data_IF_224038943113
#
_entry.id   IF_224038943113
#
_cell.length_a   1.000
_cell.length_b   1.000
_cell.length_c   1.000
_cell.angle_alpha   90.00
_cell.angle_beta   90.00
_cell.angle_gamma   90.00
#
_symmetry.space_group_name_H-M   'P 1'
#
loop_
_entity.id
_entity.type
_entity.pdbx_description
1 polymer ?
#
# COMPACT_ATOMS: atom_id res chain seq x y z
N UNK A 1 29.05 35.70 -12.88
CA UNK A 1 28.53 35.59 -11.02
C UNK A 1 27.06 35.25 -10.70
N UNK A 2 26.18 35.72 -11.19
CA UNK A 2 25.02 35.57 -11.10
C UNK A 2 23.67 34.16 -11.12
N UNK A 3 24.56 33.77 -11.91
CA UNK A 3 24.25 31.95 -12.34
C UNK A 3 24.66 31.16 -12.17
N UNK A 4 25.81 31.39 -11.53
CA UNK A 4 26.45 30.48 -10.37
C UNK A 4 25.59 29.95 -8.85
N UNK A 5 25.30 31.00 -8.76
CA UNK A 5 24.73 31.45 -6.95
C UNK A 5 23.32 30.85 -7.40
N UNK A 6 22.55 30.85 -8.42
CA UNK A 6 21.45 30.04 -8.65
C UNK A 6 21.09 29.07 -8.76
N UNK A 7 22.74 28.26 -9.46
CA UNK A 7 22.60 27.00 -9.29
C UNK A 7 22.83 26.00 -8.25
N UNK A 8 23.45 26.67 -7.30
CA UNK A 8 24.20 25.82 -5.85
C UNK A 8 23.02 26.13 -5.10
N UNK A 9 21.90 27.06 -4.89
CA UNK A 9 21.46 27.08 -3.93
C UNK A 9 19.86 26.09 -4.17
N UNK A 10 19.80 25.92 -6.21
CA UNK A 10 18.52 25.02 -6.48
C UNK A 10 19.22 23.24 -5.71
N UNK A 11 20.39 23.25 -6.07
CA UNK A 11 21.33 21.99 -5.80
C UNK A 11 20.83 21.36 -4.21
N UNK A 12 21.13 22.56 -3.39
CA UNK A 12 20.77 22.55 -2.11
C UNK A 12 19.81 22.60 -1.15
N UNK A 13 18.39 22.97 -1.89
CA UNK A 13 17.25 22.88 -1.61
C UNK A 13 16.75 21.88 -1.60
N UNK A 14 17.13 21.17 -2.93
CA UNK A 14 16.83 19.85 -3.18
C UNK A 14 17.58 18.47 -2.42
N UNK A 15 18.54 18.45 -1.62
CA UNK A 15 19.48 17.54 -0.57
C UNK A 15 18.80 17.63 0.49
N UNK A 16 18.70 18.78 1.27
CA UNK A 16 17.92 19.39 2.50
C UNK A 16 16.64 18.14 2.93
N UNK A 17 15.67 18.68 1.81
CA UNK A 17 14.35 18.26 1.11
C UNK A 17 13.97 16.39 1.48
N UNK A 18 15.59 15.68 0.33
CA UNK A 18 15.39 14.47 0.87
C UNK A 18 15.79 13.99 2.16
N UNK A 19 16.73 14.51 2.76
CA UNK A 19 17.27 14.33 4.29
C UNK A 19 15.69 14.54 5.37
N UNK A 20 15.12 15.42 5.24
CA UNK A 20 13.82 15.61 6.04
C UNK A 20 12.99 14.62 5.72
N UNK A 21 12.55 14.66 4.68
CA UNK A 21 11.63 13.55 4.50
C UNK A 21 12.18 11.97 4.91
N UNK A 22 13.60 11.37 4.46
CA UNK A 22 13.95 10.07 5.27
C UNK A 22 13.93 10.14 6.52
N UNK A 23 14.03 11.38 7.18
CA UNK A 23 14.08 11.58 8.96
C UNK A 23 12.67 11.35 9.36
N UNK A 24 11.56 11.56 8.78
CA UNK A 24 10.24 11.95 9.22
C UNK A 24 9.57 10.48 9.10
N UNK A 25 10.07 9.56 7.58
CA UNK A 25 9.75 7.92 7.94
C UNK A 25 10.43 7.12 8.79
N UNK A 26 11.70 7.53 9.23
CA UNK A 26 12.36 6.90 10.39
C UNK A 26 11.50 7.15 11.82
N UNK A 27 11.35 8.37 12.18
CA UNK A 27 10.93 8.59 13.24
C UNK A 27 8.98 7.74 13.48
N UNK A 28 8.36 7.86 12.24
CA UNK A 28 7.35 7.39 12.47
C UNK A 28 7.03 6.06 12.15
N UNK A 29 8.03 5.64 11.77
CA UNK A 29 8.44 3.88 11.68
C UNK A 29 9.14 3.24 13.29
N UNK A 30 9.41 4.26 14.37
CA UNK A 30 10.13 4.06 15.06
C UNK A 30 8.84 4.18 16.39
N UNK A 31 7.91 5.05 16.07
CA UNK A 31 6.92 6.25 16.85
C UNK A 31 6.14 4.85 18.08
N UNK A 32 5.73 5.35 18.83
CA UNK A 32 4.75 4.76 19.85
C UNK A 32 3.51 4.36 19.55
N UNK A 33 3.62 5.42 18.61
CA UNK A 33 2.27 5.42 17.97
C UNK A 33 1.75 3.80 17.56
N UNK A 34 2.77 3.36 17.12
CA UNK A 34 2.93 1.44 16.06
C UNK A 34 3.21 0.52 17.72
N UNK A 35 2.56 -0.36 17.56
CA UNK A 35 2.46 -1.41 18.72
C UNK A 35 4.23 -2.43 18.64
N UNK A 36 4.75 -2.74 19.52
CA UNK A 36 5.41 -3.70 19.59
C UNK A 36 5.35 -5.36 18.43
N UNK A 37 3.91 -5.23 18.59
CA UNK A 37 3.71 -6.35 17.38
C UNK A 37 3.52 -6.36 16.09
N UNK A 38 3.59 -4.57 16.05
CA UNK A 38 3.22 -3.83 14.10
C UNK A 38 4.91 -4.18 14.02
N UNK A 39 5.82 -3.33 15.10
CA UNK A 39 7.36 -3.37 14.50
C UNK A 39 7.95 -4.69 14.39
N UNK A 40 7.72 -5.52 15.03
CA UNK A 40 8.07 -6.89 14.94
C UNK A 40 8.27 -7.76 13.56
N UNK A 41 7.41 -6.90 13.06
CA UNK A 41 6.66 -7.51 11.56
C UNK A 41 7.73 -6.67 10.11
N UNK A 42 8.52 -5.69 10.56
CA UNK A 42 9.17 -4.71 10.18
C UNK A 42 10.36 -5.55 9.23
N UNK A 43 10.61 -6.58 9.54
CA UNK A 43 11.72 -7.53 8.99
C UNK A 43 11.40 -8.18 8.07
N UNK A 44 9.76 -8.49 7.49
CA UNK A 44 9.32 -8.79 6.64
C UNK A 44 8.29 -7.84 6.08
N UNK A 45 8.42 -6.37 6.06
CA UNK A 45 7.77 -5.49 4.91
C UNK A 45 8.49 -4.57 5.32
N UNK A 46 9.82 -3.98 5.36
CA UNK A 46 10.58 -3.11 5.56
C UNK A 46 10.03 -1.71 5.04
N UNK A 47 9.46 -1.31 5.95
CA UNK A 47 8.54 -0.26 5.71
C UNK A 47 9.13 1.12 5.26
N UNK A 48 10.27 1.39 5.67
CA UNK A 48 11.29 2.78 5.71
C UNK A 48 11.46 2.66 4.18
N UNK A 49 12.21 1.40 3.84
CA UNK A 49 12.59 1.79 2.46
C UNK A 49 11.89 1.08 1.26
N UNK A 50 10.34 0.53 1.61
CA UNK A 50 9.04 0.55 0.72
C UNK A 50 8.75 2.08 0.66
N UNK A 51 8.99 2.90 1.39
CA UNK A 51 7.84 4.22 1.61
C UNK A 51 9.04 5.36 0.99
N UNK A 52 10.78 5.62 1.49
CA UNK A 52 11.66 5.72 0.48
C UNK A 52 11.38 5.48 -1.16
N UNK A 53 11.41 3.83 -1.34
CA UNK A 53 11.19 4.09 -2.80
C UNK A 53 10.07 4.25 -3.39
N UNK A 54 9.22 4.62 -2.68
CA UNK A 54 7.56 5.18 -3.36
C UNK A 54 7.88 6.45 -3.50
N UNK A 55 8.74 7.16 -2.54
CA UNK A 55 9.23 8.79 -2.77
C UNK A 55 8.19 9.60 -1.94
N UNK A 56 7.69 8.85 -0.43
CA UNK A 56 6.56 9.39 0.49
C UNK A 56 7.59 11.02 1.06
N UNK A 57 6.21 11.52 1.52
CA UNK A 57 7.08 13.06 1.97
C UNK A 57 6.15 13.55 2.41
N UNK A 58 6.60 14.53 3.65
CA UNK A 58 5.48 15.02 4.75
C UNK A 58 4.50 15.92 4.09
N UNK A 59 4.88 16.93 3.01
CA UNK A 59 3.86 17.56 2.60
C UNK A 59 2.59 16.93 1.52
N UNK A 60 2.70 15.59 1.59
CA UNK A 60 1.98 14.87 0.17
C UNK A 60 0.04 15.16 0.59
N UNK A 61 -0.59 14.95 -0.02
CA UNK A 61 -1.89 14.34 0.28
C UNK A 61 -1.76 12.70 -0.18
N UNK A 62 -1.57 11.64 0.71
CA UNK A 62 -1.36 10.51 0.18
C UNK A 62 -2.92 9.67 0.62
N UNK A 63 -3.28 9.02 -0.02
CA UNK A 63 -4.61 7.95 -0.01
C UNK A 63 -4.03 6.47 -0.01
N UNK A 64 -4.58 5.82 1.40
CA UNK A 64 -4.14 4.60 1.75
C UNK A 64 -5.43 3.69 1.10
N UNK A 65 -5.37 2.43 0.16
CA UNK A 65 -6.50 2.07 -0.18
C UNK A 65 -6.72 0.52 0.26
N UNK A 66 -7.50 0.37 1.39
CA UNK A 66 -7.98 -0.59 1.81
C UNK A 66 -6.96 -1.06 2.92
N UNK A 67 -6.77 0.39 4.26
CA UNK A 67 -6.11 -0.03 5.35
C UNK A 67 -5.58 -0.84 6.28
N UNK A 68 -6.94 -1.86 6.43
CA UNK A 68 -7.39 -2.95 7.42
C UNK A 68 -7.18 -2.19 8.79
N UNK A 69 -6.90 -3.02 9.38
CA UNK A 69 -5.94 -2.51 10.96
C UNK A 69 -5.45 -1.39 11.40
N UNK A 70 -5.00 -0.49 10.26
CA UNK A 70 -4.23 0.77 9.71
C UNK A 70 -2.40 0.35 10.23
N UNK A 71 -2.00 -0.44 9.37
CA UNK A 71 -0.72 -1.07 10.33
C UNK A 71 0.35 -0.17 8.95
N UNK A 72 0.16 0.26 7.99
CA UNK A 72 1.07 1.43 7.39
C UNK A 72 0.33 2.54 7.67
N UNK A 73 -0.92 3.05 7.77
CA UNK A 73 -1.66 3.99 8.38
C UNK A 73 -1.10 4.55 9.52
N UNK A 74 -0.45 3.82 10.83
CA UNK A 74 -0.08 4.05 11.72
C UNK A 74 1.74 5.06 11.04
N UNK A 75 2.05 4.89 10.25
CA UNK A 75 3.28 5.56 9.39
C UNK A 75 3.22 6.54 8.78
N UNK A 76 2.12 6.10 7.71
CA UNK A 76 1.99 7.51 6.59
C UNK A 76 0.84 9.06 7.34
N UNK A 77 -0.06 8.11 8.25
CA UNK A 77 -0.60 9.51 8.99
C UNK A 77 0.53 10.13 9.64
N UNK A 78 1.57 9.86 10.30
CA UNK A 78 2.55 10.42 11.03
C UNK A 78 3.60 11.21 10.57
N UNK A 79 3.38 10.53 8.92
CA UNK A 79 4.56 11.41 8.13
C UNK A 79 3.70 12.59 7.89
N UNK A 80 2.39 12.59 7.16
CA UNK A 80 1.71 13.78 6.52
C UNK A 80 1.40 14.70 7.53
N UNK A 81 0.54 14.27 8.56
CA UNK A 81 -0.14 14.76 9.24
C UNK A 81 -0.27 16.47 9.67
N UNK A 82 1.26 16.67 9.62
CA UNK A 82 1.39 18.47 10.10
C UNK A 82 2.28 19.06 8.82
N UNK A 83 1.59 18.67 7.38
CA UNK A 83 2.17 19.71 6.51
C UNK A 83 1.38 18.70 5.26
N UNK A 84 1.16 17.72 5.31
CA UNK A 84 0.20 17.56 4.01
C UNK A 84 -1.08 16.84 4.85
N UNK A 85 -1.77 15.17 4.08
CA UNK A 85 -3.19 15.10 4.07
C UNK A 85 -2.97 13.75 4.16
N UNK A 86 -3.90 12.48 5.14
CA UNK A 86 -3.67 11.34 5.14
C UNK A 86 -5.28 11.43 4.92
N UNK A 87 -5.78 10.08 3.59
CA UNK A 87 -7.01 9.60 3.26
C UNK A 87 -6.78 7.81 3.17
N UNK A 88 -7.67 7.56 4.45
CA UNK A 88 -8.13 6.19 4.09
C UNK A 88 -9.34 6.12 3.25
N UNK A 89 -9.18 5.37 2.08
CA UNK A 89 -10.01 4.92 0.99
C UNK A 89 -10.35 3.46 1.79
N UNK A 90 -11.36 3.55 3.22
CA UNK A 90 -11.10 2.20 3.60
C UNK A 90 -12.64 1.08 2.76
N UNK A 91 -12.63 0.21 3.58
CA UNK A 91 -14.11 -0.60 2.45
C UNK A 91 -15.24 -0.10 2.85
N UNK A 92 -15.88 -0.32 1.67
CA UNK A 92 -17.02 0.20 1.34
C UNK A 92 -18.29 -0.78 2.48
N UNK A 93 -19.26 -0.11 2.61
CA UNK A 93 -19.92 -1.04 4.26
C UNK A 93 -21.39 -0.61 3.75
N UNK A 94 -22.28 -1.78 3.59
CA UNK A 94 -23.85 -1.49 3.37
C UNK A 94 -24.20 -2.80 4.29
N UNK A 95 -25.75 -2.77 3.99
CA UNK A 95 -26.32 -3.85 5.23
C UNK A 95 -25.57 -5.60 4.77
N UNK A 96 -25.29 -5.51 3.87
CA UNK A 96 -25.09 -6.93 3.30
C UNK A 96 -23.86 -7.40 3.67
N UNK A 97 -22.54 -6.17 4.08
CA UNK A 97 -21.16 -6.60 4.01
C UNK A 97 -21.41 -7.00 5.16
N UNK A 98 -20.10 -8.23 5.24
CA UNK A 98 -19.91 -8.53 6.63
C UNK A 98 -19.39 -8.28 7.90
N UNK A 99 -19.79 -8.73 9.09
CA UNK A 99 -19.56 -7.98 10.19
C UNK A 99 -18.11 -7.71 10.69
N UNK A 100 -17.15 -8.14 10.11
CA UNK A 100 -15.86 -8.06 10.12
C UNK A 100 -15.32 -6.57 9.08
N UNK A 101 -15.94 -6.29 7.90
CA UNK A 101 -15.86 -4.85 7.80
C UNK A 101 -16.42 -4.09 7.98
N UNK A 102 -17.77 -3.89 8.62
CA UNK A 102 -18.35 -3.06 9.17
C UNK A 102 -17.64 -2.91 10.68
N UNK A 103 -17.18 -3.79 11.33
CA UNK A 103 -16.27 -3.53 12.23
C UNK A 103 -14.91 -3.07 12.37
N UNK A 104 -14.24 -3.02 11.25
CA UNK A 104 -13.02 -2.37 10.54
C UNK A 104 -13.27 -1.18 10.49
N UNK A 105 -13.84 -0.80 9.43
CA UNK A 105 -14.49 0.43 9.05
C UNK A 105 -14.88 1.20 10.54
N UNK A 106 -15.91 0.95 11.40
CA UNK A 106 -16.00 1.97 12.62
C UNK A 106 -15.00 1.55 12.89
N UNK A 107 -13.92 1.02 13.76
CA UNK A 107 -13.11 0.95 14.66
C UNK A 107 -12.34 1.73 14.37
N UNK A 108 -11.86 2.24 12.49
CA UNK A 108 -10.68 3.00 12.14
C UNK A 108 -11.16 4.24 11.87
N UNK A 109 -12.59 4.32 11.77
CA UNK A 109 -13.47 5.59 12.06
C UNK A 109 -13.61 6.28 13.63
N UNK A 110 -13.46 5.80 14.66
CA UNK A 110 -13.25 6.17 15.91
C UNK A 110 -11.91 6.41 15.97
N UNK A 111 -10.56 5.89 15.55
CA UNK A 111 -9.30 6.66 15.60
C UNK A 111 -9.76 7.70 14.98
N UNK A 112 -9.90 8.33 14.41
CA UNK A 112 -10.06 9.94 13.29
C UNK A 112 -10.47 10.44 14.08
N UNK A 113 -11.33 10.76 15.26
CA UNK A 113 -11.98 11.54 16.36
C UNK A 113 -11.00 12.17 16.59
N UNK A 114 -11.23 13.88 16.93
CA UNK A 114 -10.54 14.36 18.43
C UNK A 114 -9.87 13.07 19.67
N UNK A 115 -8.49 14.34 19.48
CA UNK A 115 -7.70 13.12 20.90
C UNK A 115 -7.75 11.91 20.50
N UNK A 116 -7.86 11.43 19.18
CA UNK A 116 -7.95 9.97 18.74
C UNK A 116 -6.27 9.62 17.69
N UNK A 117 -6.18 9.14 17.52
CA UNK A 117 -4.89 7.99 16.86
C UNK A 117 -4.63 8.62 15.35
N UNK A 118 -5.41 8.71 14.74
CA UNK A 118 -5.65 9.48 13.43
C UNK A 118 -6.73 10.62 13.46
N UNK A 119 -6.28 11.77 14.48
CA UNK A 119 -6.93 12.97 14.66
C UNK A 119 -6.95 13.21 13.10
N UNK A 120 -8.31 13.73 12.30
CA UNK A 120 -8.55 14.64 11.67
C UNK A 120 -8.31 13.93 9.93
N UNK A 121 -7.74 12.65 10.15
CA UNK A 121 -7.93 12.40 8.88
C UNK A 121 -9.12 11.75 8.21
N UNK A 122 -9.22 12.23 6.86
CA UNK A 122 -10.04 11.32 6.03
C UNK A 122 -10.51 10.04 5.83
N UNK A 123 -12.00 9.69 6.43
CA UNK A 123 -11.98 8.19 5.65
C UNK A 123 -13.29 8.39 4.60
N UNK A 124 -12.68 7.79 3.21
CA UNK A 124 -13.60 7.41 2.28
C UNK A 124 -13.97 5.83 2.04
N UNK A 125 -14.39 5.74 1.16
CA UNK A 125 -14.70 4.18 1.04
C UNK A 125 -14.56 3.80 -0.32
N UNK A 126 -14.33 2.75 -0.60
CA UNK A 126 -13.41 1.90 -1.56
C UNK A 126 -14.24 0.82 -1.72
N UNK A 127 -15.11 0.09 -2.56
CA UNK A 127 -15.26 -1.05 -3.14
C UNK A 127 -14.84 -0.71 -4.93
N UNK A 128 -14.06 -1.97 -5.73
CA UNK A 128 -13.96 -2.23 -6.68
C UNK A 128 -15.48 -2.03 -8.12
N UNK A 129 -16.57 -1.83 -6.98
CA UNK A 129 -17.53 -2.20 -7.64
C UNK A 129 -18.96 -1.30 -7.49
N UNK A 130 -18.90 -0.63 -6.26
CA UNK A 130 -19.64 0.21 -5.34
C UNK A 130 -19.25 1.36 -5.23
N UNK A 131 -17.84 1.64 -4.84
CA UNK A 131 -17.27 2.82 -4.45
C UNK A 131 -16.22 3.04 -5.07
N UNK A 132 -16.03 3.72 -5.83
CA UNK A 132 -14.37 4.52 -7.09
C UNK A 132 -14.01 5.31 -6.31
N UNK A 133 -14.96 6.40 -5.65
CA UNK A 133 -14.21 8.02 -5.86
C UNK A 133 -13.95 7.77 -4.14
N UNK A 134 -11.99 7.22 -4.76
CA UNK A 134 -11.52 7.59 -3.07
C UNK A 134 -10.97 8.38 -2.61
N UNK A 135 -10.82 9.50 -3.43
CA UNK A 135 -10.77 11.03 -2.69
C UNK A 135 -11.61 12.35 -4.38
N UNK A 136 -10.64 12.88 -3.85
CA UNK A 136 -11.61 14.20 -5.03
C UNK A 136 -10.70 14.00 -6.34
N UNK A 137 -10.98 13.85 -7.20
CA UNK A 137 -10.66 13.43 -8.89
C UNK A 137 -9.24 14.85 -8.72
N UNK A 138 -7.75 14.30 -9.48
CA UNK A 138 -6.44 15.30 -9.51
C UNK A 138 -6.06 15.35 -7.79
N UNK A 139 -6.86 14.90 -6.71
CA UNK A 139 -6.08 16.07 -5.37
C UNK A 139 -4.86 14.83 -4.94
N UNK A 140 -4.71 14.02 -5.05
CA UNK A 140 -3.19 12.73 -4.11
C UNK A 140 -2.35 12.80 -5.12
N UNK A 141 -0.78 13.26 -4.31
CA UNK A 141 0.15 12.99 -4.66
C UNK A 141 0.66 11.53 -4.97
N UNK A 142 -0.18 11.05 -3.97
CA UNK A 142 0.39 9.54 -3.77
C UNK A 142 -0.81 8.85 -3.40
N UNK A 143 -1.31 7.39 -3.86
CA UNK A 143 -2.06 6.19 -4.11
C UNK A 143 -1.31 5.64 -3.52
N UNK A 144 -1.58 4.45 -2.37
CA UNK A 144 -0.76 3.41 -1.81
C UNK A 144 -2.09 2.14 -1.61
N UNK A 145 -1.80 1.05 -1.80
CA UNK A 145 -2.06 0.10 -2.09
C UNK A 145 -0.95 -0.88 -1.34
N UNK A 146 -1.64 -2.11 -0.16
CA UNK A 146 -0.53 -3.12 0.21
C UNK A 146 -1.23 -4.70 0.23
N UNK A 147 -1.15 -5.62 -0.63
CA UNK A 147 -1.45 -6.79 -0.29
C UNK A 147 -3.20 -6.95 -0.34
N UNK A 148 -3.92 -5.95 -1.88
CA UNK A 148 -5.61 -6.24 -1.65
C UNK A 148 -5.65 -6.16 -3.14
N UNK A 149 -4.91 -6.39 -3.93
CA UNK A 149 -4.88 -6.30 -5.57
C UNK A 149 -5.77 -7.59 -5.61
N UNK A 150 -5.11 -8.98 -5.39
CA UNK A 150 -5.59 -10.24 -5.70
C UNK A 150 -6.76 -10.71 -4.68
N UNK A 151 -7.18 -9.66 -3.98
CA UNK A 151 -8.79 -9.90 -3.13
C UNK A 151 -9.91 -9.05 -4.46
N UNK A 152 -9.29 -7.83 -4.50
CA UNK A 152 -10.06 -7.52 -5.82
C UNK A 152 -10.45 -8.64 -7.53
N UNK A 153 -9.21 -9.18 -7.81
CA UNK A 153 -9.18 -9.95 -8.55
C UNK A 153 -9.95 -11.38 -8.08
N UNK A 154 -9.69 -11.90 -7.38
CA UNK A 154 -10.48 -13.44 -6.38
C UNK A 154 -12.55 -13.11 -6.43
N UNK A 155 -12.53 -11.59 -5.78
CA UNK A 155 -13.61 -11.44 -5.77
C UNK A 155 -14.49 -10.60 -7.07
N UNK A 156 -13.58 -9.63 -7.97
CA UNK A 156 -13.76 -9.68 -9.22
C UNK A 156 -13.52 -9.82 -10.74
N UNK A 157 -12.69 -10.99 -10.65
CA UNK A 157 -11.70 -10.81 -11.68
C UNK A 157 -11.01 -9.70 -12.51
N UNK A 158 -11.13 -9.73 -13.67
CA UNK A 158 -10.27 -8.91 -14.30
C UNK A 158 -11.58 -7.00 -13.95
N UNK A 159 -12.66 -7.26 -14.24
CA UNK A 159 -13.20 -5.98 -13.87
C UNK A 159 -12.95 -5.24 -12.76
N UNK A 160 -13.18 -5.83 -11.85
CA UNK A 160 -12.86 -5.56 -10.30
C UNK A 160 -11.19 -4.66 -10.29
N UNK A 161 -10.36 -5.57 -10.99
CA UNK A 161 -8.89 -4.81 -11.00
C UNK A 161 -8.87 -3.40 -12.02
N UNK A 162 -9.50 -3.45 -12.97
CA UNK A 162 -9.71 -2.42 -13.87
C UNK A 162 -10.04 -1.37 -13.16
N UNK A 163 -11.62 -1.30 -12.76
CA UNK A 163 -12.18 -0.59 -11.62
C UNK A 163 -11.34 0.36 -10.78
N UNK A 164 -10.60 -0.65 -10.25
CA UNK A 164 -9.77 -0.09 -8.81
C UNK A 164 -8.65 0.80 -9.59
N UNK A 165 -7.97 0.12 -10.44
CA UNK A 165 -6.59 0.90 -10.96
C UNK A 165 -7.38 2.00 -12.25
N UNK A 166 -8.49 2.14 -12.06
CA UNK A 166 -9.37 3.24 -12.74
C UNK A 166 -9.46 4.67 -12.00
N UNK A 167 -9.98 4.09 -10.78
CA UNK A 167 -10.21 5.08 -9.52
C UNK A 167 -9.06 5.59 -8.97
N UNK A 168 -7.81 5.01 -9.02
CA UNK A 168 -6.24 5.57 -8.25
C UNK A 168 -5.83 6.42 -9.33
N UNK A 169 -6.38 6.28 -10.82
CA UNK A 169 -5.93 6.84 -11.83
C UNK A 169 -6.77 8.41 -11.48
N UNK A 170 -7.75 8.34 -11.52
CA UNK A 170 -8.79 9.15 -11.25
C UNK A 170 -8.66 10.14 -9.96
N UNK A 171 -8.03 9.70 -9.03
CA UNK A 171 -7.44 10.00 -7.73
C UNK A 171 -6.55 11.06 -7.73
N UNK A 172 -5.34 10.51 -8.65
CA UNK A 172 -4.06 11.15 -8.72
C UNK A 172 -3.72 12.50 -9.12
N UNK A 173 -2.93 12.93 -8.89
CA UNK A 173 -2.49 14.34 -9.65
C UNK A 173 -2.12 14.29 -10.98
N UNK A 174 -1.98 14.70 -11.81
CA UNK A 174 -0.68 14.49 -13.13
C UNK A 174 0.52 14.52 -12.60
N UNK A 175 1.33 13.73 -12.93
CA UNK A 175 2.94 13.35 -12.24
C UNK A 175 2.68 12.41 -10.93
N UNK A 176 1.49 12.28 -10.64
CA UNK A 176 1.07 11.41 -9.07
C UNK A 176 1.51 10.13 -9.21
N UNK A 177 2.20 9.45 -8.11
CA UNK A 177 2.72 8.04 -7.43
C UNK A 177 1.63 7.43 -7.18
N UNK A 178 1.52 6.02 -7.84
CA UNK A 178 0.67 4.74 -7.29
C UNK A 178 1.75 3.93 -6.93
N UNK A 179 1.93 3.43 -5.39
CA UNK A 179 2.95 2.38 -4.54
C UNK A 179 1.59 0.77 -5.17
N UNK A 180 2.24 0.19 -5.55
CA UNK A 180 1.69 -1.53 -5.24
C UNK A 180 2.47 -2.05 -4.26
N UNK A 181 1.94 -2.71 -3.18
CA UNK A 181 2.93 -4.09 -2.76
C UNK A 181 1.99 -4.94 -2.47
N UNK A 182 2.34 -5.78 -3.06
CA UNK A 182 1.82 -7.31 -3.47
C UNK A 182 1.87 -8.63 -3.27
N UNK A 183 1.33 -10.04 -2.86
CA UNK A 183 1.81 -11.16 -2.72
C UNK A 183 2.75 -11.90 -4.52
N UNK A 184 3.35 -12.14 -4.66
CA UNK A 184 4.39 -12.43 -6.00
C UNK A 184 3.81 -13.99 -5.99
N UNK A 185 3.13 -13.99 -7.54
CA UNK A 185 2.99 -15.13 -7.98
C UNK A 185 4.63 -15.81 -8.98
N UNK A 186 5.14 -16.69 -8.80
CA UNK A 186 6.14 -16.82 -10.06
C UNK A 186 5.33 -16.43 -11.35
N UNK A 187 6.14 -16.09 -12.46
CA UNK A 187 5.12 -16.30 -13.93
C UNK A 187 5.19 -17.39 -14.60
N UNK A 188 6.01 -18.48 -14.50
CA UNK A 188 5.57 -19.36 -15.06
C UNK A 188 4.50 -20.44 -14.14
N UNK A 189 4.32 -20.10 -12.97
CA UNK A 189 2.86 -20.85 -12.52
C UNK A 189 1.93 -20.21 -13.56
N UNK A 190 0.88 -21.69 -13.31
CA UNK A 190 -0.37 -21.43 -13.46
C UNK A 190 -1.04 -20.38 -13.35
N UNK A 191 -1.77 -19.27 -14.42
CA UNK A 191 -2.76 -18.07 -14.04
C UNK A 191 -3.99 -18.47 -13.52
N UNK A 192 -4.62 -19.50 -13.62
CA UNK A 192 -5.33 -19.71 -12.43
C UNK A 192 -4.85 -19.93 -11.10
N UNK A 193 -4.07 -19.93 -10.69
CA UNK A 193 -3.46 -19.90 -9.39
C UNK A 193 -4.13 -18.86 -8.96
N UNK A 194 -4.14 -17.38 -9.61
CA UNK A 194 -4.05 -15.92 -9.11
C UNK A 194 -5.73 -15.80 -8.44
N UNK A 195 -6.54 -17.02 -8.90
CA UNK A 195 -8.32 -16.83 -8.78
C UNK A 195 -8.25 -17.58 -7.25
N UNK A 196 -7.04 -18.00 -6.04
CA UNK A 196 -7.48 -18.56 -5.12
C UNK A 196 -6.18 -18.61 -4.55
N UNK A 197 -5.35 -18.05 -4.88
CA UNK A 197 -3.94 -18.48 -3.80
C UNK A 197 -3.62 -16.97 -3.32
N UNK A 198 -4.39 -16.00 -3.10
CA UNK A 198 -3.62 -14.76 -3.48
C UNK A 198 -2.67 -14.22 -3.47
N UNK A 199 -1.72 -14.71 -4.45
CA UNK A 199 -0.55 -14.38 -5.33
C UNK A 199 -0.97 -14.01 -6.61
N UNK A 200 -0.23 -13.01 -7.19
CA UNK A 200 -0.56 -11.94 -8.42
C UNK A 200 0.54 -11.87 -9.21
N UNK A 201 0.53 -12.07 -10.38
CA UNK A 201 1.64 -12.33 -11.24
C UNK A 201 2.20 -10.58 -11.86
N UNK A 202 3.35 -10.53 -11.23
CA UNK A 202 4.19 -8.99 -11.80
C UNK A 202 3.27 -8.41 -13.14
N UNK A 203 3.76 -9.39 -14.33
CA UNK A 203 3.18 -9.00 -15.43
C UNK A 203 1.78 -8.49 -15.24
N UNK A 204 0.67 -9.55 -15.21
CA UNK A 204 -0.20 -8.99 -15.10
C UNK A 204 -0.51 -7.54 -14.02
N UNK A 205 -0.20 -7.17 -13.20
CA UNK A 205 -0.45 -6.11 -12.40
C UNK A 205 -0.19 -4.89 -13.32
N UNK A 206 1.15 -5.28 -13.52
CA UNK A 206 1.53 -3.96 -14.57
C UNK A 206 0.69 -3.76 -15.60
N UNK A 207 0.38 -4.31 -16.34
CA UNK A 207 -0.52 -4.59 -17.34
C UNK A 207 -2.04 -3.74 -17.35
N UNK A 208 -2.21 -4.29 -15.85
CA UNK A 208 -3.78 -3.75 -15.42
C UNK A 208 -3.01 -2.36 -15.16
N UNK A 209 -2.30 -1.69 -14.34
CA UNK A 209 -1.85 -0.60 -14.50
C UNK A 209 -1.75 0.50 -15.49
N UNK A 210 -0.59 -0.02 -16.21
CA UNK A 210 -0.96 -0.01 -18.17
C UNK A 210 -1.74 0.76 -18.51
N UNK A 211 -3.02 -0.43 -18.82
CA UNK A 211 -4.33 -0.46 -19.47
C UNK A 211 -5.07 0.87 -18.55
N UNK A 212 -4.91 1.17 -17.30
CA UNK A 212 -5.69 2.44 -17.11
C UNK A 212 -4.45 3.69 -17.26
N UNK A 213 -3.84 3.81 -17.48
CA UNK A 213 -3.07 5.11 -18.20
C UNK A 213 -1.44 5.41 -17.20
N UNK A 214 -1.38 3.98 -16.89
CA UNK A 214 0.09 4.54 -15.60
C UNK A 214 1.21 3.98 -16.66
N UNK A 215 2.21 4.57 -16.40
CA UNK A 215 3.29 4.04 -16.41
C UNK A 215 4.11 3.52 -15.29
N UNK A 216 4.68 2.11 -15.62
CA UNK A 216 5.94 1.61 -14.79
C UNK A 216 7.35 2.58 -14.65
N UNK A 217 7.36 2.97 -13.37
CA UNK A 217 8.59 4.03 -13.08
C UNK A 217 9.95 3.30 -12.99
N UNK A 218 9.63 2.19 -11.72
CA UNK A 218 10.39 1.37 -11.43
C UNK A 218 10.08 -0.16 -10.67
N UNK A 219 10.64 -0.98 -10.24
CA UNK A 219 10.37 -2.29 -9.50
C UNK A 219 11.52 -2.01 -8.53
N UNK A 220 11.01 -2.93 -7.47
CA UNK A 220 11.97 -3.41 -5.99
C UNK A 220 11.44 -4.41 -5.72
N UNK A 221 12.85 -4.89 -5.25
CA UNK A 221 12.46 -6.62 -4.22
C UNK A 221 13.05 -6.19 -3.14
N UNK A 222 12.64 -5.36 -2.77
CA UNK A 222 12.51 -4.60 -1.21
C UNK A 222 11.91 -5.49 -0.15
N UNK A 223 10.86 -6.37 -0.78
CA UNK A 223 10.14 -6.72 0.42
C UNK A 223 9.71 -8.57 -0.58
N UNK A 224 10.85 -8.71 -1.29
CA UNK A 224 11.13 -10.51 -1.78
C UNK A 224 11.24 -11.28 -0.73
N UNK A 225 11.23 -12.05 -1.01
CA UNK A 225 11.15 -13.22 0.43
C UNK A 225 11.50 -14.87 -0.98
N UNK A 226 12.74 -15.17 -1.17
CA UNK A 226 13.30 -16.36 -2.43
C UNK A 226 12.78 -17.74 -1.23
N UNK A 227 12.15 -17.84 0.09
CA UNK A 227 12.14 -18.81 0.70
C UNK A 227 10.86 -19.03 0.34
N UNK A 228 9.88 -18.04 -0.39
CA UNK A 228 8.42 -18.29 -0.76
C UNK A 228 8.06 -19.09 -1.78
N UNK A 229 7.79 -19.96 -2.21
CA UNK A 229 7.74 -20.92 -3.29
C UNK A 229 6.29 -20.17 -3.92
N UNK A 230 5.43 -19.75 -2.61
CA UNK A 230 3.84 -19.31 -3.64
C UNK A 230 3.24 -21.03 -4.08
N UNK A 231 3.72 -22.27 -3.69
CA UNK A 231 2.78 -23.38 -3.73
C UNK A 231 2.30 -23.89 -3.09
N UNK A 232 1.97 -23.01 -1.83
CA UNK A 232 1.39 -23.65 -0.07
C UNK A 232 -0.27 -24.15 -0.64
N UNK A 233 -0.72 -25.29 0.45
CA UNK A 233 -1.87 -25.52 0.38
C UNK A 233 -2.90 -25.00 0.33
N UNK A 234 -2.99 -23.93 1.16
CA UNK A 234 -3.89 -22.57 1.44
C UNK A 234 -3.35 -20.87 0.44
N UNK A 235 -2.70 -21.20 -0.07
CA UNK A 235 -1.82 -20.34 -1.11
C UNK A 235 -1.25 -19.37 0.24
N UNK A 236 -1.20 -18.02 0.24
CA UNK A 236 -0.20 -17.21 0.62
C UNK A 236 -0.87 -16.98 2.37
N UNK A 237 -2.22 -17.66 2.58
CA UNK A 237 -2.22 -18.09 3.64
C UNK A 237 -2.22 -18.60 4.60
N UNK A 238 -1.13 -19.60 3.85
CA UNK A 238 -0.51 -20.80 4.55
C UNK A 238 0.77 -20.25 5.75
N UNK A 239 0.79 -18.60 5.16
CA UNK A 239 2.23 -18.34 6.01
C UNK A 239 1.55 -17.14 6.83
N UNK A 240 2.88 -17.11 7.80
CA UNK A 240 2.88 -15.90 8.49
C UNK A 240 1.95 -14.62 8.22
N UNK A 241 1.34 -13.72 8.70
CA UNK A 241 0.90 -14.38 10.43
C UNK A 241 -0.65 -14.72 10.09
N UNK A 242 -0.83 -15.50 8.93
CA UNK A 242 -2.43 -15.83 9.18
C UNK A 242 -2.25 -17.37 9.56
N UNK A 243 -1.15 -18.14 9.03
CA UNK A 243 -0.84 -19.70 9.42
C UNK A 243 -1.89 -19.91 9.40
N UNK A 244 -2.84 -20.69 8.21
CA UNK A 244 -4.14 -20.94 7.84
C UNK A 244 -4.34 -22.53 8.15
N UNK A 245 -3.16 -23.39 8.08
CA UNK A 245 -3.13 -24.87 9.03
C UNK A 245 -2.85 -25.36 10.07
N UNK A 246 -3.06 -23.84 10.76
CA UNK A 246 -2.99 -23.95 12.23
C UNK A 246 -1.77 -24.52 12.67
N UNK A 247 -1.72 -25.70 13.68
CA UNK A 247 -0.22 -26.80 13.60
C UNK A 247 0.55 -27.68 13.11
N UNK A 248 0.02 -27.66 11.67
CA UNK A 248 0.55 -28.39 10.46
C UNK A 248 1.67 -27.97 9.96
N UNK A 249 2.70 -28.55 9.89
CA UNK A 249 3.88 -28.01 9.49
C UNK A 249 4.31 -26.53 9.66
N UNK A 250 4.06 -25.92 11.26
CA UNK A 250 4.26 -24.67 11.85
C UNK A 250 5.45 -24.12 11.33
N UNK A 251 5.95 -25.15 12.29
CA UNK A 251 7.73 -24.57 12.26
C UNK A 251 8.28 -24.17 10.93
N UNK A 252 7.92 -25.10 9.75
CA UNK A 252 8.24 -25.02 8.04
C UNK A 252 7.51 -23.92 7.76
N UNK A 253 6.52 -23.57 7.96
CA UNK A 253 5.94 -22.57 7.35
C UNK A 253 6.46 -20.61 8.46
N UNK A 254 6.20 -20.98 9.79
CA UNK A 254 6.92 -19.59 10.35
C UNK A 254 9.01 -19.76 9.72
N UNK A 255 9.69 -20.75 9.67
CA UNK A 255 11.34 -20.65 8.87
C UNK A 255 10.86 -19.78 7.78
N UNK A 256 9.86 -19.93 6.91
CA UNK A 256 9.89 -19.16 5.35
C UNK A 256 9.53 -17.91 6.38
N UNK A 257 8.51 -17.86 6.64
CA UNK A 257 8.38 -16.17 7.21
C UNK A 257 7.10 -15.48 6.37
N UNK A 258 6.94 -14.27 6.58
CA UNK A 258 5.75 -13.40 5.37
C UNK A 258 6.29 -13.75 3.91
N UNK A 259 5.29 -13.90 3.02
CA UNK A 259 5.25 -14.22 1.63
C UNK A 259 5.97 -13.16 0.89
N UNK A 260 6.80 -13.84 -0.32
CA UNK A 260 7.31 -12.85 -1.33
C UNK A 260 6.05 -11.96 -1.96
N UNK A 261 6.83 -10.64 -1.75
CA UNK A 261 5.92 -9.71 -2.46
C UNK A 261 6.56 -8.60 -3.70
N UNK A 262 6.04 -8.33 -4.90
CA UNK A 262 7.00 -7.56 -5.76
C UNK A 262 6.30 -6.14 -4.72
N UNK A 263 6.98 -4.92 -5.24
CA UNK A 263 7.32 -3.92 -5.05
C UNK A 263 7.26 -3.08 -6.52
N UNK A 264 6.24 -2.52 -6.75
CA UNK A 264 5.94 -1.55 -7.95
C UNK A 264 5.54 -0.12 -7.88
N UNK A 265 6.51 0.92 -8.49
CA UNK A 265 5.86 1.95 -8.72
C UNK A 265 5.48 2.97 -9.95
N UNK A 266 4.30 3.18 -10.11
CA UNK A 266 4.01 3.63 -10.96
C UNK A 266 3.87 5.27 -11.14
N UNK A 267 3.63 6.03 -12.08
CA UNK A 267 3.28 7.10 -12.64
C UNK A 267 2.05 7.28 -13.46
N UNK A 268 1.00 8.85 -12.52
CA UNK A 268 0.52 9.34 -13.71
C UNK A 268 0.96 9.96 -14.44
N UNK A 269 1.10 9.91 -16.12
CA UNK A 269 1.55 11.13 -17.21
C UNK A 269 1.20 12.37 -16.83
N UNK A 270 1.97 13.30 -17.10
CA UNK A 270 1.71 14.73 -17.01
C UNK A 270 0.40 15.32 -17.78
#
# INVERSE_FOLDING_TARGET
MKKLAQLVLAATLGVTATYASADAISDAAMSDIRSEKAKARDEYRHPQQTLRFFGLKPDMTVVEVSPGGGWYADILYSVVKEEGKYVAAHFYVDDSSSDYYKKSVKGFKEKTKPGMKYEGAEVTAFDPMKALDIAKAGSADMVLTFRNVHNWYMGHGEEGINNAFGAFFKALKPGGVLGVVEHELPESADVEAMKKSGYMKRSYIIAAAEKAGFMLEASSDVNANPMDTADHPRGVWTLPPRLALEEQDRDKYLAIGESNRMTLKFKKPN
#
